data_IF_225963849588
#
_entry.id   IF_225963849588
#
_cell.length_a   1.000
_cell.length_b   1.000
_cell.length_c   1.000
_cell.angle_alpha   90.00
_cell.angle_beta   90.00
_cell.angle_gamma   90.00
#
_symmetry.space_group_name_H-M   'P 1'
#
loop_
_entity.id
_entity.type
_entity.pdbx_description
1 polymer ?
#
# COMPACT_ATOMS: atom_id res chain seq x y z
N UNK A 1 -23.14 1.16 -7.83
CA UNK A 1 -22.07 1.56 -9.27
C UNK A 1 -21.13 2.66 -8.77
N UNK A 2 -21.82 3.78 -8.09
CA UNK A 2 -21.42 5.00 -8.04
C UNK A 2 -19.84 4.88 -6.70
N UNK A 3 -19.83 3.94 -5.95
CA UNK A 3 -19.33 3.50 -4.83
C UNK A 3 -17.94 2.51 -5.52
N UNK A 4 -18.13 1.94 -6.33
CA UNK A 4 -16.96 0.64 -7.25
C UNK A 4 -16.22 1.60 -7.61
N UNK A 5 -17.16 2.73 -8.31
CA UNK A 5 -16.01 3.79 -9.27
C UNK A 5 -15.56 4.58 -8.16
N UNK A 6 -15.57 5.21 -7.46
CA UNK A 6 -14.69 5.62 -6.86
C UNK A 6 -13.51 4.87 -5.74
N UNK A 7 -13.59 3.89 -5.30
CA UNK A 7 -13.08 2.58 -5.39
C UNK A 7 -11.61 2.79 -6.05
N UNK A 8 -11.88 2.45 -7.68
CA UNK A 8 -11.40 2.17 -8.47
C UNK A 8 -10.58 3.45 -8.80
N UNK A 9 -11.19 4.94 -8.90
CA UNK A 9 -10.42 6.14 -9.19
C UNK A 9 -9.62 5.92 -7.93
N UNK A 10 -9.64 5.87 -6.34
CA UNK A 10 -9.04 6.14 -5.25
C UNK A 10 -7.73 4.81 -5.25
N UNK A 11 -8.09 3.67 -5.98
CA UNK A 11 -7.25 3.12 -6.58
C UNK A 11 -6.06 3.42 -7.11
N UNK A 12 -6.31 3.77 -8.21
CA UNK A 12 -5.42 4.18 -9.50
C UNK A 12 -4.81 5.57 -8.89
N UNK A 13 -5.16 6.33 -8.25
CA UNK A 13 -4.52 7.56 -6.89
C UNK A 13 -3.20 6.25 -6.14
N UNK A 14 -4.01 5.17 -5.43
CA UNK A 14 -2.70 4.31 -4.67
C UNK A 14 -1.56 4.22 -5.29
N UNK A 15 -1.79 3.69 -6.52
CA UNK A 15 -1.06 3.09 -7.86
C UNK A 15 -0.05 3.93 -8.09
N UNK A 16 -0.57 5.54 -8.41
CA UNK A 16 0.57 6.52 -8.75
C UNK A 16 1.03 6.75 -7.54
N UNK A 17 0.40 7.03 -6.14
CA UNK A 17 2.31 7.50 -5.21
C UNK A 17 2.33 6.28 -4.87
N UNK A 18 2.30 4.85 -5.11
CA UNK A 18 3.13 3.50 -4.77
C UNK A 18 4.20 3.50 -5.59
N UNK A 19 3.87 4.37 -7.14
CA UNK A 19 4.67 4.63 -8.36
C UNK A 19 6.41 5.54 -7.91
N UNK A 20 5.99 6.61 -7.18
CA UNK A 20 6.66 7.36 -6.46
C UNK A 20 7.22 6.91 -5.48
N UNK A 21 7.22 6.55 -4.52
CA UNK A 21 7.91 6.10 -3.67
C UNK A 21 8.78 4.70 -4.46
N UNK A 22 8.58 3.70 -5.26
CA UNK A 22 8.83 2.59 -5.26
C UNK A 22 10.17 3.36 -6.54
N UNK A 23 10.13 4.85 -7.64
CA UNK A 23 10.94 5.47 -7.73
C UNK A 23 11.95 6.22 -6.91
N UNK A 24 11.32 6.31 -5.90
CA UNK A 24 12.65 7.05 -4.99
C UNK A 24 13.49 5.72 -4.22
N UNK A 25 13.02 4.59 -3.96
CA UNK A 25 13.77 4.02 -3.73
C UNK A 25 14.93 3.52 -4.59
N UNK A 26 14.41 3.17 -6.03
CA UNK A 26 15.36 2.77 -6.97
C UNK A 26 16.32 3.80 -7.51
N UNK A 27 16.22 4.97 -7.54
CA UNK A 27 17.36 5.85 -7.76
C UNK A 27 17.93 6.38 -6.78
N UNK A 28 17.77 6.28 -5.28
CA UNK A 28 18.32 6.87 -3.49
C UNK A 28 19.97 6.89 -4.33
N UNK A 29 20.27 5.47 -4.62
CA UNK A 29 21.66 4.85 -4.85
C UNK A 29 22.41 5.54 -5.64
N UNK A 30 21.68 5.19 -6.93
CA UNK A 30 22.64 5.83 -8.40
C UNK A 30 22.33 7.82 -8.64
N UNK A 31 21.92 7.94 -7.72
CA UNK A 31 21.98 9.40 -7.90
C UNK A 31 22.89 10.15 -6.73
N UNK A 32 22.84 9.15 -5.26
CA UNK A 32 23.77 9.93 -4.44
C UNK A 32 25.28 9.16 -4.48
N UNK A 33 25.18 8.47 -5.40
CA UNK A 33 26.94 8.14 -5.88
C UNK A 33 27.54 8.84 -7.30
N UNK A 34 26.24 9.85 -7.86
CA UNK A 34 26.43 10.32 -8.99
C UNK A 34 26.49 9.79 -10.43
N UNK A 35 26.33 8.67 -10.85
CA UNK A 35 26.04 7.56 -11.31
C UNK A 35 25.41 7.93 -13.20
N UNK A 36 24.00 8.57 -12.17
CA UNK A 36 23.00 9.54 -12.67
C UNK A 36 22.59 10.92 -12.30
N UNK A 37 22.33 11.83 -13.42
CA UNK A 37 21.85 12.81 -13.17
C UNK A 37 20.31 12.22 -12.17
N UNK A 38 19.71 13.19 -11.84
CA UNK A 38 18.23 12.94 -10.91
C UNK A 38 17.38 12.96 -11.84
N UNK A 39 16.83 13.74 -12.81
CA UNK A 39 16.45 12.73 -14.07
C UNK A 39 16.58 12.15 -14.95
N UNK A 40 17.54 11.77 -14.85
CA UNK A 40 18.22 10.21 -15.64
C UNK A 40 17.55 9.49 -15.14
N UNK A 41 17.98 9.41 -13.76
CA UNK A 41 17.46 7.98 -12.49
C UNK A 41 15.92 7.92 -12.71
N UNK A 42 15.14 9.39 -12.77
CA UNK A 42 13.52 9.44 -12.86
C UNK A 42 13.30 8.43 -14.34
N UNK A 43 13.92 9.03 -15.24
CA UNK A 43 13.36 8.40 -16.46
C UNK A 43 13.94 6.78 -16.65
N UNK A 44 14.83 6.59 -15.89
CA UNK A 44 15.12 5.14 -15.89
C UNK A 44 14.36 4.30 -15.48
N UNK A 45 14.19 4.68 -13.79
CA UNK A 45 12.61 4.27 -12.54
C UNK A 45 11.37 4.38 -13.48
N UNK A 46 10.81 5.14 -14.20
CA UNK A 46 10.10 5.21 -15.11
C UNK A 46 9.78 4.04 -16.00
N UNK A 47 10.62 3.90 -16.90
CA UNK A 47 10.77 3.14 -18.18
C UNK A 47 10.94 1.28 -17.69
N UNK A 48 11.87 1.33 -16.26
CA UNK A 48 12.12 -0.45 -15.46
C UNK A 48 10.55 -0.58 -15.37
N UNK A 49 9.87 0.89 -13.99
CA UNK A 49 8.41 -0.08 -14.05
C UNK A 49 7.44 -0.16 -14.68
N UNK A 50 7.85 0.93 -16.23
CA UNK A 50 6.47 0.46 -16.88
C UNK A 50 6.95 -1.48 -17.52
N UNK A 51 7.85 -1.54 -17.99
CA UNK A 51 8.38 -2.71 -18.44
C UNK A 51 8.41 -3.63 -17.62
N UNK A 52 8.51 -3.41 -16.06
CA UNK A 52 8.17 -4.55 -15.42
C UNK A 52 7.04 -5.49 -15.62
N UNK A 53 6.16 -4.49 -16.22
CA UNK A 53 4.80 -4.92 -15.81
C UNK A 53 4.45 -6.52 -16.87
N UNK A 54 5.61 -6.29 -18.10
CA UNK A 54 5.22 -7.48 -19.31
C UNK A 54 6.20 -8.49 -18.71
N UNK A 55 7.21 -8.38 -17.81
CA UNK A 55 8.24 -9.29 -17.69
C UNK A 55 7.92 -9.57 -16.51
N UNK A 56 7.38 -9.85 -15.56
CA UNK A 56 7.44 -10.40 -14.48
C UNK A 56 6.40 -10.86 -13.48
N UNK A 57 5.24 -10.22 -14.19
CA UNK A 57 3.65 -10.88 -14.38
C UNK A 57 2.74 -10.13 -12.89
N UNK A 58 2.08 -10.74 -12.75
CA UNK A 58 0.98 -9.94 -11.13
C UNK A 58 1.49 -10.54 -9.84
N UNK A 59 2.57 -11.32 -9.44
CA UNK A 59 2.79 -11.90 -7.92
C UNK A 59 2.10 -10.79 -6.75
N UNK A 60 2.56 -9.32 -6.92
CA UNK A 60 2.18 -8.96 -5.93
C UNK A 60 0.50 -8.78 -5.95
N UNK A 61 -0.03 -8.23 -6.87
CA UNK A 61 -1.54 -8.39 -6.86
C UNK A 61 -2.09 -9.11 -6.79
N UNK A 62 -1.80 -10.57 -7.01
CA UNK A 62 -2.09 -11.42 -6.61
C UNK A 62 -2.41 -11.89 -5.32
N UNK A 63 -1.02 -11.57 -4.71
CA UNK A 63 -0.95 -11.48 -3.10
C UNK A 63 -1.98 -10.69 -2.12
N UNK A 64 -2.20 -9.27 -2.91
CA UNK A 64 -3.15 -8.70 -2.48
C UNK A 64 -4.89 -8.93 -2.38
N UNK A 65 -5.12 -9.44 -3.71
CA UNK A 65 -6.30 -10.25 -4.12
C UNK A 65 -6.65 -11.09 -3.41
N UNK A 66 -5.41 -12.01 -3.16
CA UNK A 66 -5.90 -13.26 -2.34
C UNK A 66 -5.46 -12.28 -0.41
N UNK A 67 -5.12 -12.21 0.06
CA UNK A 67 -5.44 -11.13 0.88
C UNK A 67 -6.92 -10.41 1.14
N UNK A 68 -7.13 -9.82 0.44
CA UNK A 68 -8.72 -9.04 0.28
C UNK A 68 -9.97 -10.06 0.28
N UNK A 69 -9.30 -11.37 -0.39
CA UNK A 69 -10.86 -12.43 -0.54
C UNK A 69 -10.69 -13.10 0.55
N UNK A 70 -9.47 -13.52 1.29
CA UNK A 70 -9.59 -14.74 2.63
C UNK A 70 -10.11 -13.52 3.77
N UNK A 71 -10.70 -11.97 4.01
CA UNK A 71 -11.48 -11.27 4.79
C UNK A 71 -12.68 -11.28 4.67
N UNK A 72 -13.43 -11.36 3.82
CA UNK A 72 -14.60 -11.31 3.30
C UNK A 72 -14.72 -9.94 3.66
N UNK A 73 -14.55 -8.84 2.15
CA UNK A 73 -14.55 -7.83 2.67
C UNK A 73 -15.38 -7.06 1.70
N UNK A 74 -16.23 -6.30 3.00
CA UNK A 74 -17.50 -5.60 2.33
C UNK A 74 -16.62 -3.87 1.54
N UNK A 75 -17.37 -3.66 0.02
CA UNK A 75 -17.11 -2.58 -0.21
C UNK A 75 -16.35 -1.38 0.47
N UNK A 76 -17.24 -1.23 1.49
CA UNK A 76 -17.26 0.25 2.45
C UNK A 76 -16.10 0.12 3.31
N UNK A 77 -15.19 -1.70 3.37
CA UNK A 77 -14.17 -1.84 4.07
C UNK A 77 -12.97 -1.50 3.36
N UNK A 78 -12.82 -2.16 1.92
CA UNK A 78 -12.15 -1.79 0.53
C UNK A 78 -12.24 -0.53 0.69
N UNK A 79 -12.98 0.26 0.72
CA UNK A 79 -12.86 2.07 0.60
C UNK A 79 -11.98 2.41 1.56
N UNK A 80 -11.99 2.24 3.22
CA UNK A 80 -11.50 2.29 4.41
C UNK A 80 -10.27 2.23 4.38
N UNK A 81 -9.56 0.99 3.57
CA UNK A 81 -8.41 0.38 3.63
C UNK A 81 -7.63 0.67 2.65
N UNK A 82 -8.14 1.57 1.61
CA UNK A 82 -7.50 2.40 0.37
C UNK A 82 -7.39 3.65 1.03
N UNK A 83 -7.68 4.29 1.60
CA UNK A 83 -8.30 5.80 1.83
C UNK A 83 -6.91 5.48 3.16
N UNK A 84 -6.81 4.42 4.17
CA UNK A 84 -5.82 4.35 4.84
C UNK A 84 -4.68 4.26 4.61
N UNK A 85 -4.22 3.41 3.42
CA UNK A 85 -3.09 3.05 2.81
C UNK A 85 -2.45 4.35 1.80
N UNK A 86 -3.55 4.97 1.81
CA UNK A 86 -2.99 6.46 0.98
C UNK A 86 -2.79 7.26 2.02
N UNK A 87 -3.01 7.73 2.86
CA UNK A 87 -2.80 8.36 3.92
C UNK A 87 -1.74 8.22 4.39
N UNK A 88 -1.62 7.26 4.62
CA UNK A 88 0.14 6.68 5.24
C UNK A 88 1.48 6.74 4.28
N UNK A 89 0.79 6.25 3.32
CA UNK A 89 1.75 6.58 2.28
C UNK A 89 2.38 8.48 2.17
N UNK A 90 1.07 8.55 2.03
CA UNK A 90 1.60 10.32 1.73
C UNK A 90 2.37 11.11 3.56
N UNK A 91 1.75 10.39 4.73
CA UNK A 91 2.16 10.87 5.48
C UNK A 91 3.81 10.35 5.68
N UNK A 92 4.21 9.34 5.39
CA UNK A 92 5.91 8.62 5.29
C UNK A 92 6.77 9.03 4.32
N UNK A 93 6.32 9.62 2.82
CA UNK A 93 6.42 10.42 2.12
C UNK A 93 6.87 11.59 2.74
N UNK A 94 5.63 12.33 2.90
CA UNK A 94 6.04 14.03 3.85
C UNK A 94 6.94 13.68 4.72
N UNK A 95 7.14 12.62 5.63
CA UNK A 95 8.33 12.51 6.52
C UNK A 95 9.57 11.83 6.04
N UNK A 96 9.38 11.65 4.71
CA UNK A 96 10.87 11.37 3.86
C UNK A 96 11.21 9.70 4.57
N UNK A 97 10.20 8.86 5.05
CA UNK A 97 10.14 8.05 5.97
C UNK A 97 10.47 6.81 4.40
N UNK A 98 11.21 5.65 4.28
CA UNK A 98 10.83 4.70 3.60
C UNK A 98 9.69 3.31 3.73
N UNK A 99 8.56 3.56 3.20
CA UNK A 99 7.70 2.91 3.00
C UNK A 99 7.78 1.56 1.87
N UNK A 100 6.76 0.45 2.17
CA UNK A 100 6.11 -0.29 1.43
C UNK A 100 4.84 -0.32 1.25
N UNK A 101 4.66 0.22 0.04
CA UNK A 101 3.01 0.23 -0.31
C UNK A 101 2.36 -0.87 0.25
N UNK A 102 2.08 -1.69 -0.54
CA UNK A 102 1.68 -3.35 -0.68
C UNK A 102 1.91 -3.65 0.88
N UNK A 103 2.29 -3.22 1.80
CA UNK A 103 2.63 -3.60 3.10
C UNK A 103 1.36 -3.02 3.95
N UNK A 104 1.40 -1.71 3.41
CA UNK A 104 0.48 -0.72 3.99
C UNK A 104 -1.03 -0.87 3.22
N UNK A 105 -1.22 -1.27 2.03
CA UNK A 105 -2.61 -1.54 1.79
C UNK A 105 -2.94 -2.59 2.19
N UNK A 106 -2.25 -3.91 2.78
CA UNK A 106 -2.40 -4.77 4.23
C UNK A 106 -2.94 -4.65 4.89
N UNK A 107 -2.40 -3.89 5.37
CA UNK A 107 -2.66 -3.58 7.00
C UNK A 107 -3.56 -2.08 6.72
N UNK A 108 -3.91 -1.36 5.93
CA UNK A 108 -5.09 -0.91 5.55
C UNK A 108 -6.39 -1.65 5.52
N UNK A 109 -6.55 -2.53 4.71
CA UNK A 109 -8.11 -3.78 4.59
C UNK A 109 -7.61 -4.76 5.93
N UNK A 110 -6.99 -4.73 6.85
CA UNK A 110 -6.77 -5.51 7.99
C UNK A 110 -7.73 -4.71 9.06
N UNK A 111 -6.89 -3.20 9.49
CA UNK A 111 -7.34 -2.18 9.99
C UNK A 111 -9.37 -1.76 9.71
N UNK A 112 -9.12 -1.65 8.63
CA UNK A 112 -10.48 -1.70 8.15
C UNK A 112 -11.79 -2.80 8.13
N UNK A 113 -11.44 -3.92 8.39
CA UNK A 113 -12.08 -4.99 8.66
C UNK A 113 -11.95 -5.16 9.92
N UNK A 114 -10.85 -4.84 10.74
CA UNK A 114 -11.27 -4.82 11.83
C UNK A 114 -12.02 -4.10 12.71
N UNK A 115 -12.28 -2.46 12.09
CA UNK A 115 -13.00 -1.48 12.48
C UNK A 115 -14.48 -1.66 12.12
N UNK A 116 -14.28 -2.95 11.16
CA UNK A 116 -15.88 -3.00 10.81
C UNK A 116 -16.44 -4.02 11.85
N UNK A 117 -15.85 -5.10 12.10
CA UNK A 117 -16.27 -6.21 12.68
C UNK A 117 -16.42 -5.45 14.36
N UNK A 118 -15.74 -4.68 15.24
CA UNK A 118 -15.66 -4.11 16.55
C UNK A 118 -16.73 -3.15 16.08
N UNK A 119 -17.27 -2.56 15.07
CA UNK A 119 -18.63 -1.91 14.68
C UNK A 119 -20.08 -2.76 14.97
N UNK A 120 -19.57 -4.31 14.49
CA UNK A 120 -20.71 -5.10 14.65
C UNK A 120 -21.06 -5.94 15.99
N UNK A 121 -19.67 -6.54 16.61
CA UNK A 121 -19.65 -6.73 17.82
C UNK A 121 -19.26 -6.91 18.91
N UNK A 122 -19.73 -7.47 20.26
CA UNK A 122 -18.54 -7.21 21.63
C UNK A 122 -17.38 -7.88 21.94
N UNK A 123 -17.08 -7.10 23.09
CA UNK A 123 -15.79 -7.01 23.36
C UNK A 123 -14.75 -8.47 23.37
N UNK A 124 -15.21 -9.22 23.24
CA UNK A 124 -14.07 -10.40 22.87
C UNK A 124 -13.71 -10.54 21.77
N UNK A 125 -13.84 -10.32 20.96
CA UNK A 125 -13.31 -10.54 19.38
C UNK A 125 -12.28 -8.89 19.47
N UNK A 126 -12.43 -8.03 20.22
CA UNK A 126 -11.21 -6.82 20.36
C UNK A 126 -9.94 -7.41 21.05
N UNK A 127 -9.95 -8.73 22.19
CA UNK A 127 -8.94 -9.28 22.16
C UNK A 127 -7.72 -10.34 21.50
N UNK A 128 -8.67 -11.21 20.93
CA UNK A 128 -7.92 -11.76 19.53
C UNK A 128 -6.80 -10.54 18.96
N UNK A 129 -7.24 -9.30 19.04
CA UNK A 129 -7.54 -8.57 17.52
C UNK A 129 -6.04 -7.39 17.81
N UNK A 130 -5.81 -7.04 19.02
CA UNK A 130 -4.66 -6.99 19.89
C UNK A 130 -3.69 -7.56 19.25
N UNK A 131 -3.48 -8.88 19.21
CA UNK A 131 -2.17 -9.81 19.19
C UNK A 131 -2.05 -9.97 17.67
N UNK A 132 -2.87 -9.37 17.00
CA UNK A 132 -2.15 -9.36 15.67
C UNK A 132 -2.30 -7.73 14.95
N UNK A 133 -2.74 -6.77 15.82
CA UNK A 133 -1.85 -5.34 15.34
C UNK A 133 -0.74 -5.04 16.06
N UNK A 134 0.20 -5.71 16.67
CA UNK A 134 1.26 -5.36 17.31
C UNK A 134 2.12 -5.82 16.70
N UNK A 135 2.02 -6.73 16.10
CA UNK A 135 3.61 -7.02 14.61
C UNK A 135 3.06 -6.27 13.46
N UNK A 136 2.28 -5.32 13.37
CA UNK A 136 1.91 -4.46 12.06
C UNK A 136 2.07 -2.93 12.46
N UNK A 137 2.47 -3.10 13.96
CA UNK A 137 2.92 -1.28 14.02
C UNK A 137 4.54 -1.23 13.67
N UNK A 138 5.13 -1.97 12.69
CA UNK A 138 6.49 -2.34 12.24
C UNK A 138 6.68 -2.19 10.95
N UNK A 139 5.21 -2.59 10.13
CA UNK A 139 4.95 -3.04 8.56
C UNK A 139 5.00 -1.58 7.44
N UNK A 140 5.11 -0.65 7.93
CA UNK A 140 4.76 0.50 7.36
C UNK A 140 6.62 1.15 6.75
N UNK A 141 7.28 0.51 7.84
CA UNK A 141 8.90 1.00 7.64
C UNK A 141 9.39 0.05 7.26
N UNK A 142 10.52 0.04 5.68
CA UNK A 142 11.52 -0.99 5.57
C UNK A 142 12.40 -0.57 6.22
N UNK A 143 12.91 -1.35 7.69
CA UNK A 143 14.09 -1.37 7.79
C UNK A 143 15.03 -2.80 6.97
#
# INVERSE_FOLDING_TARGET
MTLLITIIVLALIFDYINGFHDAANAIATVVATKVLTPFQAVVWAAFFNFLAYWVFGFGVADTVAKTAHTIDINLIVILAGVIAAICWNLLTWWLGIPSSSSHTLIGGFAGAAVAHAIYICTVFQIILLLKMVLPLLDIGIIL
#
